data_IF_882372774198
#
_entry.id   IF_882372774198
#
_cell.length_a   1.000
_cell.length_b   1.000
_cell.length_c   1.000
_cell.angle_alpha   90.00
_cell.angle_beta   90.00
_cell.angle_gamma   90.00
#
_symmetry.space_group_name_H-M   'P 1'
#
loop_
_entity.id
_entity.type
_entity.pdbx_description
1 polymer ?
#
# COMPACT_ATOMS: atom_id res chain seq x y z
N UNK A 1 19.42 12.94 -9.36
CA UNK A 1 18.61 12.46 -7.55
C UNK A 1 19.05 11.17 -7.55
N UNK A 2 19.16 10.52 -6.32
CA UNK A 2 19.70 9.81 -5.60
C UNK A 2 18.45 8.76 -5.98
N UNK A 3 18.45 7.97 -6.20
CA UNK A 3 17.44 6.48 -6.94
C UNK A 3 17.75 5.54 -5.32
N UNK A 4 16.75 5.77 -4.53
CA UNK A 4 16.92 4.83 -3.08
C UNK A 4 16.55 3.31 -3.76
N UNK A 5 17.71 2.64 -3.45
CA UNK A 5 17.83 1.27 -3.76
C UNK A 5 17.35 0.81 -2.52
N UNK A 6 16.24 0.22 -2.66
CA UNK A 6 14.98 -0.43 -1.14
C UNK A 6 16.66 -1.85 -1.18
N UNK A 7 16.74 -2.18 -0.30
CA UNK A 7 17.44 -3.65 -0.49
C UNK A 7 16.55 -4.59 -0.77
N UNK A 8 17.03 -5.59 -1.37
CA UNK A 8 16.33 -6.58 -2.42
C UNK A 8 15.95 -7.79 -1.82
N UNK A 9 15.35 -7.74 -0.48
CA UNK A 9 14.68 -8.73 -0.21
C UNK A 9 13.48 -8.57 0.84
N UNK A 10 12.72 -7.02 1.00
CA UNK A 10 11.07 -7.15 1.28
C UNK A 10 10.62 -7.26 0.52
N UNK A 11 10.04 -8.30 0.18
CA UNK A 11 8.63 -8.38 -0.72
C UNK A 11 7.53 -7.32 -0.37
N UNK A 12 7.29 -5.66 -0.78
CA UNK A 12 6.66 -4.81 -0.66
C UNK A 12 5.76 -5.07 -1.91
N UNK A 13 4.41 -5.38 -1.25
CA UNK A 13 3.19 -5.21 -2.06
C UNK A 13 3.02 -4.32 -2.09
N UNK A 14 1.70 -3.61 -3.15
CA UNK A 14 1.01 -2.30 -3.59
C UNK A 14 -0.58 -2.81 -3.59
N UNK A 15 -1.17 -2.11 -3.22
CA UNK A 15 -2.42 -2.02 -3.56
C UNK A 15 -3.17 -0.59 -3.98
N UNK A 16 -3.76 -0.60 -5.16
CA UNK A 16 -4.05 0.99 -5.82
C UNK A 16 -5.79 1.24 -5.20
N UNK A 17 -6.32 2.22 -4.79
CA UNK A 17 -7.53 2.80 -4.49
C UNK A 17 -7.60 4.08 -5.47
N UNK A 18 -8.85 4.06 -6.17
CA UNK A 18 -9.28 4.70 -6.98
C UNK A 18 -10.69 5.67 -6.79
N UNK A 19 -10.88 6.94 -7.17
CA UNK A 19 -12.01 8.04 -6.31
C UNK A 19 -12.10 8.97 -7.01
N UNK A 20 -13.58 10.10 -6.96
CA UNK A 20 -13.19 11.22 -7.55
C UNK A 20 -12.32 12.21 -7.04
N UNK A 21 -11.65 11.98 -5.97
CA UNK A 21 -11.46 13.34 -5.02
C UNK A 21 -10.74 12.58 -3.94
N UNK A 22 -9.83 13.43 -3.40
CA UNK A 22 -8.81 13.03 -2.37
C UNK A 22 -9.81 12.39 -0.84
N UNK A 23 -10.83 13.09 -0.62
CA UNK A 23 -11.30 12.45 0.14
C UNK A 23 -12.01 11.22 0.39
N UNK A 24 -12.30 10.78 -0.98
CA UNK A 24 -13.01 9.36 -1.42
C UNK A 24 -11.62 8.28 -1.59
N UNK A 25 -10.81 8.63 -2.08
CA UNK A 25 -9.83 7.50 -1.64
C UNK A 25 -9.18 7.10 -0.58
N UNK A 26 -9.22 8.71 0.20
CA UNK A 26 -8.32 8.40 1.57
C UNK A 26 -9.59 7.92 2.53
N UNK A 27 -10.58 7.69 2.36
CA UNK A 27 -11.99 6.86 3.20
C UNK A 27 -11.55 5.81 2.74
N UNK A 28 -11.51 5.28 1.39
CA UNK A 28 -11.58 4.00 1.05
C UNK A 28 -10.08 3.35 1.13
N UNK A 29 -9.03 3.86 1.27
CA UNK A 29 -7.91 3.15 2.08
C UNK A 29 -7.76 2.98 3.51
N UNK A 30 -8.39 4.13 4.30
CA UNK A 30 -8.62 3.56 5.74
C UNK A 30 -9.81 2.70 5.88
N UNK A 31 -10.47 2.46 5.09
CA UNK A 31 -11.38 1.25 5.05
C UNK A 31 -10.98 0.34 4.68
N UNK A 32 -9.87 -0.39 3.96
CA UNK A 32 -9.00 -1.14 3.34
C UNK A 32 -8.68 -1.69 4.52
N UNK A 33 -7.42 -0.49 5.25
CA UNK A 33 -6.96 -0.61 6.29
C UNK A 33 -7.58 -0.73 7.81
N UNK A 34 -8.68 -0.50 7.78
CA UNK A 34 -9.46 -0.78 8.74
C UNK A 34 -10.12 -2.94 8.56
N UNK A 35 -10.05 -3.18 7.79
CA UNK A 35 -10.09 -4.90 7.64
C UNK A 35 -9.96 -5.51 8.39
N UNK A 36 -9.79 -6.74 9.35
CA UNK A 36 -9.09 -7.33 10.19
C UNK A 36 -7.63 -8.27 9.22
N UNK A 37 -8.41 -8.30 7.73
CA UNK A 37 -7.07 -9.17 7.17
C UNK A 37 -6.20 -8.62 7.08
N UNK A 38 -6.02 -7.00 7.53
CA UNK A 38 -5.21 -6.55 7.17
C UNK A 38 -4.79 -5.43 8.63
N UNK A 39 -4.96 -6.51 9.44
CA UNK A 39 -4.14 -6.43 11.16
C UNK A 39 -2.75 -6.73 10.94
N UNK A 40 -1.99 -7.59 10.26
CA UNK A 40 -0.69 -7.49 9.88
C UNK A 40 0.40 -6.79 9.08
N UNK A 41 -0.72 -5.63 8.54
CA UNK A 41 -0.02 -4.63 7.12
C UNK A 41 1.14 -3.66 8.16
N UNK A 42 2.27 -3.59 7.55
CA UNK A 42 2.59 -2.58 7.84
C UNK A 42 3.38 -1.61 6.43
N UNK A 43 2.41 -0.39 6.66
CA UNK A 43 2.40 0.48 5.22
C UNK A 43 4.17 1.29 5.33
N UNK A 44 4.59 1.34 4.46
CA UNK A 44 5.89 1.89 4.18
C UNK A 44 6.06 3.06 3.37
N UNK A 45 5.16 3.16 2.47
CA UNK A 45 5.06 4.75 1.28
C UNK A 45 2.69 4.92 1.50
N UNK A 46 2.72 5.81 0.94
CA UNK A 46 1.57 6.01 0.23
C UNK A 46 2.23 7.12 -1.00
N UNK A 47 1.85 7.07 -2.17
CA UNK A 47 1.95 7.68 -3.26
C UNK A 47 0.39 8.41 -3.73
N UNK A 48 0.37 10.14 -4.24
CA UNK A 48 -1.10 9.73 -4.44
C UNK A 48 -1.16 10.67 -5.60
N UNK A 49 -1.67 10.42 -7.31
CA UNK A 49 -1.59 10.50 -8.34
C UNK A 49 -3.07 11.62 -8.27
N UNK A 50 -2.67 12.75 -8.45
CA UNK A 50 -3.72 13.34 -8.53
C UNK A 50 -3.88 13.74 -10.34
N UNK A 51 -5.07 13.82 -11.25
CA UNK A 51 -4.89 14.27 -12.65
C UNK A 51 -4.23 15.77 -12.57
N UNK A 52 -3.30 15.95 -13.18
CA UNK A 52 -3.13 17.58 -13.56
C UNK A 52 -4.51 18.29 -14.06
N UNK A 53 -4.80 19.52 -13.38
CA UNK A 53 -6.15 20.23 -13.93
C UNK A 53 -6.68 20.57 -15.57
N UNK A 54 -5.31 20.06 -16.70
CA UNK A 54 -5.47 20.53 -17.34
C UNK A 54 -5.33 19.12 -18.09
N UNK A 55 -5.31 18.07 -17.93
CA UNK A 55 -5.76 17.10 -18.53
C UNK A 55 -7.20 16.28 -18.76
N UNK A 56 -7.70 17.09 -19.45
CA UNK A 56 -9.96 17.26 -19.36
C UNK A 56 -10.37 15.92 -20.05
N UNK A 57 -9.28 15.14 -20.76
CA UNK A 57 -9.81 14.01 -21.57
C UNK A 57 -8.70 12.41 -20.77
N UNK A 58 -8.38 13.02 -20.03
CA UNK A 58 -7.57 11.44 -18.97
C UNK A 58 -8.47 11.38 -18.22
N UNK A 59 -8.55 10.41 -17.63
CA UNK A 59 -9.15 9.17 -16.56
C UNK A 59 -9.05 10.45 -15.13
N UNK A 60 -10.67 11.34 -14.64
CA UNK A 60 -10.43 12.07 -13.70
C UNK A 60 -10.89 11.75 -12.46
N UNK A 61 -10.11 10.68 -12.25
CA UNK A 61 -10.00 9.83 -10.76
C UNK A 61 -8.83 10.15 -10.50
N UNK A 62 -9.04 10.17 -8.92
CA UNK A 62 -7.19 10.62 -8.54
C UNK A 62 -7.21 8.99 -7.89
N UNK A 63 -6.06 8.84 -7.82
CA UNK A 63 -4.94 7.17 -7.44
C UNK A 63 -4.51 7.45 -6.51
N UNK A 64 -4.48 6.39 -5.58
CA UNK A 64 -3.96 6.14 -4.09
C UNK A 64 -2.92 4.64 -4.10
N UNK A 65 -1.75 5.23 -4.41
CA UNK A 65 -0.79 3.67 -4.41
C UNK A 65 -0.50 3.03 -2.61
N UNK A 66 -1.14 2.47 -1.87
CA UNK A 66 -0.21 2.40 -0.82
C UNK A 66 0.53 0.92 -0.59
N UNK A 67 2.26 1.33 -0.22
CA UNK A 67 2.95 0.28 -0.37
C UNK A 67 3.00 -0.20 1.06
N UNK A 68 2.96 -1.85 1.21
CA UNK A 68 2.95 -2.39 2.16
C UNK A 68 3.42 -3.16 2.63
N UNK A 69 4.15 -3.64 3.70
CA UNK A 69 4.31 -6.00 3.89
C UNK A 69 3.27 -6.08 4.65
N UNK A 70 3.36 -7.20 4.48
CA UNK A 70 3.00 -8.22 5.33
C UNK A 70 3.22 -9.05 6.15
N UNK A 71 3.30 -8.98 7.58
CA UNK A 71 4.29 -9.34 8.39
C UNK A 71 3.44 -11.62 8.81
N UNK A 72 3.46 -11.48 7.87
CA UNK A 72 2.57 -13.04 7.87
C UNK A 72 3.55 -13.57 9.06
N UNK A 73 2.73 -13.45 10.09
CA UNK A 73 3.20 -14.02 11.63
C UNK A 73 4.30 -15.06 11.34
N UNK A 74 5.47 -15.35 11.37
CA UNK A 74 6.51 -16.48 11.06
C UNK A 74 6.50 -17.06 12.40
N UNK A 75 4.83 -17.89 12.93
CA UNK A 75 4.66 -19.00 13.71
C UNK A 75 4.44 -20.44 13.01
N UNK A 76 5.60 -20.88 12.05
CA UNK A 76 5.87 -22.01 11.41
C UNK A 76 7.12 -21.96 10.76
N UNK A 77 8.56 -21.85 12.20
CA UNK A 77 9.23 -22.33 12.19
C UNK A 77 10.56 -22.27 13.08
N UNK A 78 9.45 -22.15 14.14
CA UNK A 78 10.56 -22.32 15.69
C UNK A 78 9.71 -23.36 16.21
N UNK A 79 9.88 -24.78 15.73
CA UNK A 79 9.44 -25.21 16.77
C UNK A 79 10.21 -27.34 16.34
N UNK A 80 10.83 -26.41 15.12
CA UNK A 80 11.54 -28.25 14.97
C UNK A 80 13.29 -28.18 15.28
N UNK A 81 13.81 -27.14 15.82
CA UNK A 81 14.98 -27.40 16.03
C UNK A 81 15.27 -26.96 18.07
N UNK A 82 15.20 -27.73 18.46
CA UNK A 82 15.13 -27.59 20.41
C UNK A 82 14.13 -28.52 20.99
N UNK A 83 15.44 -29.75 21.20
CA UNK A 83 16.20 -30.31 21.42
C UNK A 83 15.80 -31.78 22.46
#
# INVERSE_FOLDING_TARGET
>A
MPRRQFAADIAVDCTTVSGRDCAEVFAAAAEWLADPAQAEVQVWGIDLDQPRRTDRESDANVYLELFYQRCDGNRRTMEAHGG
#
